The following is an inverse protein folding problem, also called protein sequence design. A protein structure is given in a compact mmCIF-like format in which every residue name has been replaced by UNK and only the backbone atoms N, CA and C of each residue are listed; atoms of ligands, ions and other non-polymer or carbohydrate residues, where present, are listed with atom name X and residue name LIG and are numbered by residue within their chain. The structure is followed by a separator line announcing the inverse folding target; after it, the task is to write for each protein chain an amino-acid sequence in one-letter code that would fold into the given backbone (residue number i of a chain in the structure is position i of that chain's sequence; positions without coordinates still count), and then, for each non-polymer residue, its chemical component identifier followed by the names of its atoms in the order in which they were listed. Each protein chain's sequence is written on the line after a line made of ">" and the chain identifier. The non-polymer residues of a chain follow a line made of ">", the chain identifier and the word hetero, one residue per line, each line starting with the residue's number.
data_IF_464629420552
#
_entry.id   IF_464629420552
#
_cell.length_a   1.000
_cell.length_b   1.000
_cell.length_c   1.000
_cell.angle_alpha   90.00
_cell.angle_beta   90.00
_cell.angle_gamma   90.00
#
_symmetry.space_group_name_H-M   'P 1'
#
loop_
_entity.id
_entity.type
_entity.pdbx_description
1 polymer ?
#
# COMPACT_ATOMS: atom_id res chain seq x y z
N UNK A 1 38.96 -51.70 -8.78
CA UNK A 1 37.75 -50.99 -8.55
C UNK A 1 38.04 -49.58 -8.19
N UNK A 2 38.02 -48.34 -9.27
CA UNK A 2 38.16 -47.32 -8.75
C UNK A 2 36.99 -46.64 -8.46
N UNK A 3 37.13 -46.42 -7.10
CA UNK A 3 35.69 -45.84 -6.09
C UNK A 3 35.63 -44.33 -6.86
N UNK A 4 34.47 -43.96 -7.87
CA UNK A 4 33.84 -42.91 -8.17
C UNK A 4 34.14 -41.67 -7.24
N UNK A 5 34.51 -40.45 -7.14
CA UNK A 5 34.31 -39.76 -5.98
C UNK A 5 32.50 -39.57 -5.89
N UNK A 6 32.23 -39.07 -4.60
CA UNK A 6 30.49 -38.65 -4.67
C UNK A 6 29.99 -37.63 -5.62
N UNK A 7 29.06 -37.45 -6.42
CA UNK A 7 28.21 -36.90 -7.10
C UNK A 7 28.42 -34.79 -6.51
N UNK A 8 28.97 -33.96 -7.28
CA UNK A 8 28.57 -32.99 -5.90
C UNK A 8 27.19 -32.61 -6.24
N UNK A 9 27.35 -31.79 -4.45
CA UNK A 9 25.54 -31.86 -4.31
C UNK A 9 24.68 -31.64 -5.33
N UNK A 10 23.56 -31.44 -5.37
CA UNK A 10 22.95 -30.51 -6.69
C UNK A 10 22.70 -29.00 -6.01
N UNK A 11 23.13 -28.20 -7.34
CA UNK A 11 23.12 -26.41 -7.00
C UNK A 11 21.84 -26.22 -5.80
N UNK A 12 22.25 -25.80 -4.97
CA UNK A 12 21.09 -24.98 -3.91
C UNK A 12 19.23 -24.79 -5.20
N UNK A 13 18.48 -24.98 -4.89
CA UNK A 13 17.26 -24.85 -4.94
C UNK A 13 16.99 -23.74 -5.67
N UNK A 14 16.58 -22.79 -6.47
CA UNK A 14 16.23 -21.57 -7.18
C UNK A 14 16.00 -20.81 -5.88
N UNK A 15 16.26 -20.31 -5.25
CA UNK A 15 15.46 -19.42 -4.17
C UNK A 15 14.32 -19.18 -4.23
N UNK A 16 12.90 -20.10 -3.67
CA UNK A 16 11.67 -20.24 -4.05
C UNK A 16 11.20 -18.61 -4.23
N UNK A 17 10.44 -18.47 -5.24
CA UNK A 17 10.08 -17.16 -5.69
C UNK A 17 9.27 -15.95 -4.67
N UNK A 18 9.18 -15.61 -3.48
CA UNK A 18 9.40 -15.06 -2.84
C UNK A 18 9.55 -13.64 -2.58
N UNK A 19 8.64 -12.07 -2.59
CA UNK A 19 8.65 -10.93 -2.28
C UNK A 19 9.86 -10.64 -1.58
N UNK A 20 10.82 -9.92 -2.34
CA UNK A 20 11.86 -9.75 -1.35
C UNK A 20 11.61 -9.21 0.47
N UNK A 21 12.55 -9.12 1.35
CA UNK A 21 12.66 -8.29 2.39
C UNK A 21 12.80 -7.14 2.00
N UNK A 22 13.28 -6.50 0.72
CA UNK A 22 13.38 -5.12 0.76
C UNK A 22 12.27 -4.61 0.07
N UNK A 23 11.92 -5.28 -0.83
CA UNK A 23 10.54 -4.82 -1.39
C UNK A 23 9.48 -4.64 -0.45
N UNK A 24 9.23 -5.65 0.55
CA UNK A 24 7.99 -5.60 1.74
C UNK A 24 8.82 -4.28 2.50
N UNK A 25 9.87 -4.45 2.48
CA UNK A 25 9.96 -3.17 3.83
C UNK A 25 9.73 -1.74 2.88
N UNK A 26 9.74 -1.31 1.62
CA UNK A 26 9.80 -0.19 0.46
C UNK A 26 7.82 -0.13 0.80
N UNK A 27 7.19 -1.38 0.60
CA UNK A 27 5.65 -1.10 0.41
C UNK A 27 5.22 -1.06 1.29
N UNK A 28 5.79 -1.60 2.77
CA UNK A 28 5.05 -0.77 3.82
C UNK A 28 5.48 0.27 4.60
N UNK A 29 6.69 0.96 3.88
CA UNK A 29 7.11 2.61 3.61
C UNK A 29 6.19 3.78 3.20
N UNK A 30 5.83 2.81 2.13
CA UNK A 30 4.74 3.89 0.91
C UNK A 30 3.35 3.80 1.94
N UNK A 31 3.00 3.00 2.78
CA UNK A 31 1.73 2.74 3.93
C UNK A 31 2.15 3.92 5.09
N UNK A 32 3.56 3.58 5.51
CA UNK A 32 3.40 4.45 6.52
C UNK A 32 3.61 5.78 7.02
N UNK A 33 3.99 6.36 5.72
CA UNK A 33 4.53 7.90 5.40
C UNK A 33 3.78 8.32 4.35
N UNK A 34 2.78 7.76 4.00
CA UNK A 34 1.39 8.08 3.00
C UNK A 34 2.35 8.14 1.69
N UNK A 35 1.87 9.86 1.23
CA UNK A 35 2.40 10.35 -0.17
C UNK A 35 3.86 10.11 -0.18
N UNK A 36 4.32 10.32 0.64
CA UNK A 36 5.94 10.78 1.03
C UNK A 36 6.49 9.62 1.07
N UNK A 37 5.91 8.30 1.50
CA UNK A 37 6.46 7.06 1.08
C UNK A 37 6.43 6.79 -0.13
N UNK A 38 5.22 6.85 -0.40
CA UNK A 38 4.86 6.13 -1.68
C UNK A 38 5.32 6.82 -3.15
N UNK A 39 5.95 8.16 -2.95
CA UNK A 39 6.78 8.34 -3.49
C UNK A 39 8.50 8.69 -4.05
N UNK A 40 8.71 8.17 -2.52
CA UNK A 40 10.41 7.34 -2.54
C UNK A 40 10.25 6.23 -2.79
N UNK A 41 9.22 5.42 -2.47
CA UNK A 41 9.40 3.93 -2.33
C UNK A 41 9.17 3.69 -4.52
N UNK A 42 8.43 4.25 -4.86
CA UNK A 42 8.29 4.70 -6.51
C UNK A 42 9.51 5.21 -7.26
N UNK A 43 10.42 5.74 -6.58
CA UNK A 43 11.28 6.29 -7.38
C UNK A 43 12.89 5.98 -7.43
N UNK A 44 12.50 4.89 -5.78
CA UNK A 44 13.99 4.34 -5.30
C UNK A 44 13.96 3.07 -6.09
N UNK A 45 12.82 2.26 -6.15
CA UNK A 45 12.17 1.17 -6.88
C UNK A 45 11.33 1.00 -7.79
N UNK A 46 11.61 1.30 -8.81
CA UNK A 46 10.45 1.77 -10.24
C UNK A 46 10.38 0.48 -11.34
N UNK A 47 11.62 -0.25 -10.88
CA UNK A 47 11.05 -1.46 -11.55
C UNK A 47 10.74 -2.61 -10.60
N UNK A 48 10.64 -2.49 -9.61
CA UNK A 48 9.68 -3.51 -8.39
C UNK A 48 8.59 -3.45 -8.65
N UNK A 49 8.16 -4.69 -9.45
CA UNK A 49 6.26 -4.76 -9.46
C UNK A 49 5.89 -4.75 -7.94
N UNK A 50 6.04 -5.16 -6.95
CA UNK A 50 5.39 -5.50 -5.45
C UNK A 50 5.84 -3.72 -5.07
N UNK A 51 6.81 -3.60 -4.98
CA UNK A 51 6.55 -1.65 -4.72
C UNK A 51 5.91 -1.02 -5.19
N UNK A 52 5.78 -0.84 -6.50
CA UNK A 52 5.07 -0.23 -7.49
C UNK A 52 4.06 -0.47 -7.21
N UNK A 53 2.79 -1.71 -6.81
CA UNK A 53 1.64 -1.96 -6.69
C UNK A 53 1.38 -1.24 -5.18
N UNK A 54 2.34 -1.67 -4.23
CA UNK A 54 1.51 -0.98 -2.68
C UNK A 54 1.92 0.71 -2.76
N UNK A 55 2.73 1.27 -3.07
CA UNK A 55 3.16 2.22 -3.66
C UNK A 55 2.00 3.39 -4.53
N UNK A 56 1.76 2.55 -5.21
CA UNK A 56 0.89 3.53 -6.36
C UNK A 56 -0.38 3.41 -5.23
N UNK A 57 -1.19 2.27 -4.92
CA UNK A 57 -2.31 2.05 -3.77
C UNK A 57 -2.30 3.31 -2.43
N UNK A 58 -0.86 2.72 -1.96
CA UNK A 58 -0.76 4.18 -0.77
C UNK A 58 -1.18 5.62 -1.24
N UNK A 59 -0.49 5.55 -2.77
CA UNK A 59 -0.04 7.12 -3.00
C UNK A 59 -1.83 7.64 -3.46
N UNK A 60 -2.75 6.69 -3.88
CA UNK A 60 -3.91 7.45 -4.52
C UNK A 60 -4.56 7.49 -3.26
N UNK A 61 -4.63 6.53 -2.38
CA UNK A 61 -5.62 6.17 -1.14
C UNK A 61 -4.95 7.66 -0.22
N UNK A 62 -4.14 8.07 -0.06
CA UNK A 62 -3.93 9.21 0.42
C UNK A 62 -4.25 10.99 0.34
N UNK A 63 -3.78 10.54 -1.30
CA UNK A 63 -4.43 11.85 -1.83
C UNK A 63 -5.85 12.30 -2.00
N UNK A 64 -6.77 10.82 -2.02
CA UNK A 64 -8.21 10.76 -1.72
C UNK A 64 -8.63 11.06 -0.62
N UNK A 65 -7.65 10.39 0.77
CA UNK A 65 -8.10 11.16 1.59
C UNK A 65 -8.07 12.60 2.72
N UNK A 66 -7.02 13.12 1.14
CA UNK A 66 -6.87 14.69 1.33
C UNK A 66 -7.96 15.83 1.34
N UNK A 67 -7.96 14.76 -0.39
CA UNK A 67 -9.16 15.72 -1.27
C UNK A 67 -10.67 15.61 -0.14
N UNK A 68 -11.12 14.32 0.49
CA UNK A 68 -12.42 14.28 1.04
C UNK A 68 -12.10 15.60 2.40
N UNK A 69 -11.11 15.18 3.21
CA UNK A 69 -10.32 16.48 4.08
C UNK A 69 -10.63 17.63 3.83
N UNK A 70 -10.04 18.17 2.59
CA UNK A 70 -10.45 19.48 1.66
C UNK A 70 -11.76 19.72 1.66
N UNK A 71 -12.80 18.80 1.17
CA UNK A 71 -14.43 19.25 0.74
C UNK A 71 -15.26 19.36 2.26
N UNK A 72 -14.65 17.89 3.04
CA UNK A 72 -14.77 18.75 4.74
C UNK A 72 -15.03 19.57 5.61
N UNK A 73 -13.58 20.36 5.02
CA UNK A 73 -13.12 21.85 5.52
C UNK A 73 -14.28 22.70 4.67
N UNK A 74 -14.79 23.00 3.70
CA UNK A 74 -14.87 23.55 2.83
C UNK A 74 -16.94 23.49 3.38
N UNK A 75 -17.19 22.81 3.46
CA UNK A 75 -18.43 21.73 4.02
C UNK A 75 -18.75 22.59 5.74
N UNK A 76 -18.16 22.67 6.59
CA UNK A 76 -17.66 23.17 7.87
C UNK A 76 -18.37 24.38 7.84
N UNK A 77 -18.30 25.12 7.42
CA UNK A 77 -18.52 26.80 7.04
C UNK A 77 -20.22 26.81 7.03
N UNK A 78 -21.01 25.58 6.81
CA UNK A 78 -22.66 25.70 6.42
C UNK A 78 -23.17 25.29 7.99
N UNK A 79 -23.94 26.40 7.94
CA UNK A 79 -24.54 25.56 9.50
C UNK A 79 -25.19 24.93 9.67
N UNK A 80 -25.70 24.36 10.71
CA UNK A 80 -25.93 22.75 10.99
C UNK A 80 -25.30 21.18 10.34
N UNK A 81 -24.84 21.79 8.99
CA UNK A 81 -24.25 21.09 8.22
C UNK A 81 -22.96 20.99 8.78
N UNK A 82 -22.22 21.45 8.87
CA UNK A 82 -20.57 22.02 9.61
C UNK A 82 -20.79 20.91 10.55
N UNK A 83 -22.01 20.90 11.75
CA UNK A 83 -22.27 20.07 13.10
C UNK A 83 -22.06 18.70 12.84
N UNK A 84 -22.92 18.23 11.84
CA UNK A 84 -23.01 16.50 11.25
C UNK A 84 -21.26 16.25 10.82
N UNK A 85 -20.59 17.22 9.79
CA UNK A 85 -19.18 16.76 9.11
C UNK A 85 -18.12 16.74 11.10
N UNK A 86 -18.19 17.65 11.55
CA UNK A 86 -17.14 17.82 12.68
C UNK A 86 -17.05 16.28 13.46
N UNK A 87 -18.77 15.89 13.70
CA UNK A 87 -18.95 14.20 14.02
C UNK A 87 -18.41 13.14 13.35
N UNK A 88 -18.23 13.57 11.77
CA UNK A 88 -18.24 12.25 10.78
C UNK A 88 -16.68 12.53 10.28
N UNK A 89 -15.77 13.74 10.61
CA UNK A 89 -14.27 13.84 10.32
C UNK A 89 -13.40 12.81 11.38
N UNK A 90 -13.92 12.22 12.68
CA UNK A 90 -12.73 11.53 13.33
C UNK A 90 -12.98 9.99 13.15
N UNK A 91 -13.73 9.62 11.91
CA UNK A 91 -14.59 8.46 11.96
C UNK A 91 -14.12 8.11 10.49
N UNK A 92 -13.70 9.47 9.67
CA UNK A 92 -13.31 9.02 8.07
C UNK A 92 -11.67 8.96 8.51
N UNK A 93 -11.42 9.71 9.50
CA UNK A 93 -9.26 9.78 9.60
C UNK A 93 -9.59 8.33 10.41
N UNK A 94 -9.76 7.83 11.21
CA UNK A 94 -9.78 6.63 11.64
C UNK A 94 -9.85 5.36 10.84
N UNK A 95 -11.18 5.63 10.17
CA UNK A 95 -10.88 4.33 9.10
C UNK A 95 -9.69 5.03 8.16
N UNK A 96 -9.17 5.83 7.71
CA UNK A 96 -8.39 6.26 7.26
C UNK A 96 -6.70 5.39 7.91
N UNK A 97 -6.47 6.00 8.90
CA UNK A 97 -5.36 4.82 9.59
C UNK A 97 -5.52 3.49 9.67
N UNK A 98 -6.65 3.02 9.90
CA UNK A 98 -6.92 1.43 9.65
C UNK A 98 -6.25 1.07 8.52
N UNK A 99 -6.74 1.30 7.30
CA UNK A 99 -6.65 0.80 6.13
C UNK A 99 -4.80 1.03 5.79
N UNK A 100 -4.32 2.39 5.92
CA UNK A 100 -2.92 2.42 6.01
C UNK A 100 -1.99 1.45 6.45
N UNK A 101 -2.60 0.91 8.02
CA UNK A 101 -2.12 0.46 8.62
C UNK A 101 -2.44 -1.59 8.19
N UNK A 102 -3.48 -1.59 7.52
CA UNK A 102 -3.69 -2.78 7.24
C UNK A 102 -2.80 -2.94 5.39
N UNK A 103 -2.79 -1.85 5.31
CA UNK A 103 -2.06 -1.67 3.81
C UNK A 103 -0.67 -2.14 3.99
N UNK A 104 -0.11 -1.59 5.22
CA UNK A 104 1.67 -1.61 5.81
C UNK A 104 1.49 -3.64 5.97
N UNK A 105 1.11 -3.86 7.23
CA UNK A 105 0.36 -5.36 7.24
C UNK A 105 1.30 -5.93 6.40
N UNK A 106 0.11 -5.71 5.28
CA UNK A 106 0.01 -6.90 4.47
C UNK A 106 1.45 -6.72 3.15
N UNK A 107 1.40 -5.35 2.75
CA UNK A 107 2.86 -5.43 1.98
C UNK A 107 4.46 -6.11 3.09
N UNK A 108 4.47 -5.85 4.48
CA UNK A 108 5.32 -6.29 5.45
C UNK A 108 5.35 -7.78 4.92
N UNK A 109 3.99 -8.41 5.24
CA UNK A 109 3.73 -9.63 4.79
C UNK A 109 4.09 -10.34 3.89
N UNK A 110 4.12 -9.17 2.70
CA UNK A 110 4.53 -9.90 1.24
C UNK A 110 3.19 -10.20 0.40
N UNK A 111 2.15 -9.59 0.89
CA UNK A 111 0.61 -10.06 0.21
C UNK A 111 0.40 -8.97 -1.29
N UNK A 112 -0.30 -9.60 -2.01
CA UNK A 112 -0.76 -8.47 -2.91
C UNK A 112 -2.00 -8.29 -2.41
N UNK A 113 -2.23 -7.26 -2.00
CA UNK A 113 -3.57 -6.66 -0.85
C UNK A 113 -4.21 -5.63 -1.95
N UNK A 114 -5.06 -5.66 -2.60
CA UNK A 114 -5.63 -4.60 -3.13
C UNK A 114 -6.44 -3.90 -2.20
N UNK A 115 -6.90 -2.74 -1.79
CA UNK A 115 -7.86 -1.91 -0.93
C UNK A 115 -9.17 -1.76 -1.57
N UNK A 116 -10.37 -2.49 -1.43
CA UNK A 116 -11.47 -2.87 -2.16
C UNK A 116 -11.84 -1.33 -2.71
N UNK A 117 -12.17 -0.84 -1.96
CA UNK A 117 -12.56 0.91 -1.92
C UNK A 117 -12.04 1.28 -3.23
N UNK A 118 -10.74 1.14 -3.73
CA UNK A 118 -9.78 1.67 -5.46
C UNK A 118 -10.55 0.57 -6.56
N UNK A 119 -10.84 -0.54 -5.79
CA UNK A 119 -10.87 -1.33 -7.14
C UNK A 119 -12.94 -1.46 -7.41
N UNK A 120 -13.70 -1.31 -6.38
CA UNK A 120 -15.30 -0.73 -6.85
C UNK A 120 -15.46 0.58 -7.97
N UNK A 121 -14.44 1.45 -7.47
CA UNK A 121 -14.58 2.84 -8.27
C UNK A 121 -13.98 2.57 -9.37
N UNK A 122 -12.78 1.90 -9.93
CA UNK A 122 -12.14 1.90 -11.13
C UNK A 122 -13.06 0.73 -11.88
N UNK A 123 -13.74 -0.14 -11.17
CA UNK A 123 -14.28 -1.12 -11.89
C UNK A 123 -15.54 -0.51 -12.72
N UNK A 124 -16.06 0.62 -11.66
CA UNK A 124 -17.52 1.22 -12.29
C UNK A 124 -16.73 2.40 -13.43
N UNK A 125 -15.78 2.87 -13.19
CA UNK A 125 -15.42 4.25 -13.75
C UNK A 125 -14.95 3.25 -15.30
N UNK A 126 -14.86 1.76 -15.53
CA UNK A 126 -14.44 1.44 -17.20
C UNK A 126 -13.11 1.63 -16.97
N UNK A 127 -12.01 1.67 -15.52
CA UNK A 127 -10.84 1.84 -16.22
C UNK A 127 -10.06 0.35 -15.25
#
# INVERSE_FOLDING_TARGET
>A
MATQPPPPPPPPPPAEGGVSSESRMFGLIAWILGIVGAIIALLLKPNDRFVKFHATQSLVFSIGLIVVYIIFIALAHIPYIGLLFGILSPLIWLLGIVVAIVGAIKAYQGEWFKVPLVYDIASKLGI
#
